data_IF_402776086118
#
_entry.id   IF_402776086118
#
_cell.length_a   1.000
_cell.length_b   1.000
_cell.length_c   1.000
_cell.angle_alpha   90.00
_cell.angle_beta   90.00
_cell.angle_gamma   90.00
#
_symmetry.space_group_name_H-M   'P 1'
#
loop_
_entity.id
_entity.type
_entity.pdbx_description
1 polymer ?
#
# COMPACT_ATOMS: atom_id res chain seq x y z
N UNK A 1 13.63 0.90 -11.19
CA UNK A 1 12.30 0.12 -11.30
C UNK A 1 12.06 -1.06 -11.85
N UNK A 2 11.83 -1.97 -11.36
CA UNK A 2 11.84 -3.06 -12.24
C UNK A 2 11.01 -3.49 -13.46
N UNK A 3 9.77 -2.61 -13.39
CA UNK A 3 8.87 -2.25 -14.32
C UNK A 3 7.96 -0.92 -15.06
N UNK A 4 9.23 -0.25 -15.40
CA UNK A 4 9.35 0.76 -16.28
C UNK A 4 8.13 1.19 -17.30
N UNK A 5 7.31 1.97 -17.49
CA UNK A 5 6.58 1.93 -18.43
C UNK A 5 7.34 1.22 -20.36
N UNK A 6 8.90 1.88 -20.04
CA UNK A 6 9.35 2.23 -21.27
C UNK A 6 10.58 1.14 -20.98
N UNK A 7 10.55 0.18 -20.33
CA UNK A 7 11.29 -0.94 -20.45
C UNK A 7 10.80 -1.70 -21.12
N UNK A 8 12.27 -2.23 -22.15
CA UNK A 8 12.42 -3.13 -23.07
C UNK A 8 12.06 -4.45 -22.18
N UNK A 9 11.14 -5.46 -23.16
CA UNK A 9 11.47 -6.81 -22.78
C UNK A 9 12.63 -7.21 -22.10
N UNK A 10 12.94 -8.06 -21.46
CA UNK A 10 14.14 -8.39 -20.74
C UNK A 10 13.66 -10.24 -20.51
N UNK A 11 13.64 -11.19 -21.99
CA UNK A 11 12.91 -12.38 -21.53
C UNK A 11 14.57 -12.80 -20.34
N UNK A 12 15.35 -12.71 -19.89
CA UNK A 12 16.27 -13.36 -19.16
C UNK A 12 15.52 -12.82 -17.52
N UNK A 13 14.96 -11.49 -16.99
CA UNK A 13 14.29 -10.99 -16.50
C UNK A 13 13.03 -12.24 -16.20
N UNK A 14 12.20 -12.12 -17.26
CA UNK A 14 11.19 -12.97 -17.02
C UNK A 14 11.27 -14.74 -16.66
N UNK A 15 12.13 -15.04 -17.37
CA UNK A 15 12.61 -16.17 -16.68
C UNK A 15 13.01 -16.38 -15.45
N UNK A 16 13.77 -15.59 -14.77
CA UNK A 16 13.76 -15.23 -13.20
C UNK A 16 12.31 -15.03 -12.84
N UNK A 17 11.32 -14.06 -13.19
CA UNK A 17 10.49 -14.42 -12.18
C UNK A 17 9.39 -15.45 -12.66
N UNK A 18 8.92 -16.10 -13.67
CA UNK A 18 8.66 -17.51 -13.94
C UNK A 18 8.68 -18.66 -12.92
N UNK A 19 10.71 -18.68 -12.92
CA UNK A 19 10.65 -19.37 -11.81
C UNK A 19 11.09 -19.09 -10.25
N UNK A 20 11.05 -18.00 -10.14
CA UNK A 20 11.01 -17.36 -8.57
C UNK A 20 9.19 -17.78 -8.23
N UNK A 21 8.13 -17.58 -9.25
CA UNK A 21 6.98 -18.25 -8.70
C UNK A 21 6.96 -19.45 -8.69
N UNK A 22 7.16 -20.24 -9.16
CA UNK A 22 6.99 -21.34 -9.01
C UNK A 22 7.97 -22.15 -7.86
N UNK A 23 8.87 -21.51 -7.28
CA UNK A 23 9.88 -21.51 -6.11
C UNK A 23 8.91 -21.56 -5.60
N UNK A 24 8.25 -19.89 -5.08
CA UNK A 24 7.95 -19.65 -3.94
C UNK A 24 6.37 -20.53 -3.76
N UNK A 25 6.05 -20.99 -4.48
CA UNK A 25 4.99 -21.49 -4.48
C UNK A 25 5.04 -23.21 -4.32
N UNK A 26 6.44 -23.98 -4.25
CA UNK A 26 6.89 -25.19 -4.18
C UNK A 26 7.34 -24.95 -2.74
N UNK A 27 7.61 -23.86 -2.39
CA UNK A 27 8.62 -23.56 -0.97
C UNK A 27 7.64 -23.52 0.03
N UNK A 28 6.39 -22.73 -0.09
CA UNK A 28 6.08 -21.72 0.95
C UNK A 28 4.50 -22.50 0.59
N UNK A 29 4.38 -23.15 -0.62
CA UNK A 29 2.78 -23.55 -1.05
C UNK A 29 1.61 -24.36 0.14
N UNK A 30 3.14 -25.05 1.10
CA UNK A 30 2.22 -25.99 2.39
C UNK A 30 2.08 -25.29 3.33
N UNK A 31 1.96 -23.70 3.10
CA UNK A 31 1.53 -22.68 4.92
C UNK A 31 -0.11 -22.73 4.49
N UNK A 32 -0.23 -22.99 5.64
CA UNK A 32 -1.91 -22.28 5.47
C UNK A 32 -1.73 -20.96 5.50
N UNK A 33 -1.26 -20.26 6.08
CA UNK A 33 -1.73 -19.20 6.18
C UNK A 33 -1.29 -18.17 4.96
N UNK A 34 -0.62 -19.12 4.21
CA UNK A 34 -0.44 -18.55 2.49
C UNK A 34 -1.64 -18.44 1.37
N UNK A 35 -2.70 -17.54 1.64
CA UNK A 35 -3.94 -18.05 1.38
C UNK A 35 -3.99 -16.78 0.22
N UNK A 36 -3.11 -15.80 -0.25
CA UNK A 36 -3.31 -14.62 -0.94
C UNK A 36 -1.90 -14.02 -1.65
N UNK A 37 -1.37 -14.39 -3.09
CA UNK A 37 -0.53 -14.39 -3.83
C UNK A 37 -0.52 -12.88 -4.89
N UNK A 38 0.17 -11.89 -4.23
CA UNK A 38 0.16 -11.00 -5.35
C UNK A 38 1.67 -10.47 -6.20
N UNK A 39 1.74 -10.41 -7.55
CA UNK A 39 2.94 -10.22 -8.17
C UNK A 39 3.88 -9.05 -7.39
N UNK A 40 3.28 -7.97 -6.93
CA UNK A 40 4.03 -6.82 -6.30
C UNK A 40 3.35 -5.71 -6.30
N UNK A 41 3.76 -4.52 -5.72
CA UNK A 41 3.28 -3.39 -5.38
C UNK A 41 3.63 -2.40 -6.40
N UNK A 42 2.39 -2.04 -6.62
CA UNK A 42 1.72 -0.72 -8.02
C UNK A 42 2.92 -1.13 -9.09
N UNK A 43 3.04 -2.26 -9.76
CA UNK A 43 3.49 -2.61 -10.82
C UNK A 43 2.99 -1.76 -11.98
N UNK A 44 4.13 -1.13 -12.68
CA UNK A 44 3.73 -0.57 -13.76
C UNK A 44 4.94 -1.29 -15.05
N UNK A 45 4.33 -1.55 -16.44
CA UNK A 45 4.99 -1.96 -17.08
C UNK A 45 4.45 -3.44 -18.41
N UNK A 46 4.61 -4.03 -18.95
CA UNK A 46 3.83 -5.07 -19.40
C UNK A 46 3.23 -6.29 -18.93
N UNK A 47 2.00 -5.66 -18.81
CA UNK A 47 1.05 -6.07 -18.56
C UNK A 47 0.54 -7.48 -19.05
N UNK A 48 0.56 -7.95 -19.85
CA UNK A 48 0.63 -9.12 -20.79
C UNK A 48 1.25 -10.12 -20.09
N UNK A 49 2.73 -10.01 -19.55
CA UNK A 49 3.64 -10.57 -18.86
C UNK A 49 3.18 -10.97 -17.18
N UNK A 50 2.43 -9.71 -16.52
CA UNK A 50 1.89 -9.84 -15.42
C UNK A 50 0.39 -10.61 -15.45
N UNK A 51 -0.15 -10.92 -16.19
CA UNK A 51 -1.36 -11.52 -16.95
C UNK A 51 -0.96 -13.10 -17.09
N UNK A 52 0.31 -13.50 -17.74
CA UNK A 52 0.42 -14.45 -18.17
C UNK A 52 0.96 -14.77 -16.28
N UNK A 53 2.05 -14.54 -15.64
CA UNK A 53 2.63 -14.63 -13.93
C UNK A 53 0.87 -14.74 -13.42
N UNK A 54 0.06 -14.31 -13.30
CA UNK A 54 -1.24 -14.28 -12.63
C UNK A 54 -2.01 -15.07 -12.81
N UNK A 55 -2.10 -15.85 -14.31
CA UNK A 55 -2.97 -16.96 -14.60
C UNK A 55 -2.23 -17.69 -14.49
N UNK A 56 -0.87 -18.60 -14.78
CA UNK A 56 -0.33 -19.30 -13.84
C UNK A 56 -0.20 -20.04 -12.74
N UNK A 57 -0.37 -18.87 -11.95
CA UNK A 57 -0.47 -19.19 -10.61
C UNK A 57 -1.64 -19.53 -9.95
N UNK A 58 -2.87 -18.57 -10.62
CA UNK A 58 -4.62 -19.46 -10.34
C UNK A 58 -4.74 -20.55 -10.84
N UNK A 59 -4.13 -20.94 -11.73
CA UNK A 59 -4.24 -22.62 -12.55
C UNK A 59 -3.93 -23.62 -12.23
N UNK A 60 -2.14 -23.44 -11.74
CA UNK A 60 -1.87 -23.86 -10.99
C UNK A 60 -2.00 -24.80 -9.34
N UNK A 61 -1.79 -23.54 -8.27
CA UNK A 61 -2.66 -23.39 -7.41
C UNK A 61 -3.52 -23.33 -6.97
N UNK A 62 -4.78 -24.32 -6.91
CA UNK A 62 -6.12 -23.76 -6.36
C UNK A 62 -6.72 -23.45 -5.07
N UNK A 63 -5.21 -23.36 -3.90
CA UNK A 63 -5.10 -23.55 -3.04
C UNK A 63 -5.28 -21.82 -2.37
N UNK A 64 -5.25 -20.72 -3.02
CA UNK A 64 -5.09 -19.69 -2.89
C UNK A 64 -5.47 -18.70 -3.87
N UNK A 65 -5.72 -17.23 -3.44
CA UNK A 65 -6.31 -16.36 -4.80
C UNK A 65 -4.87 -15.79 -5.49
N UNK A 66 -5.09 -15.35 -5.85
CA UNK A 66 -3.82 -14.19 -7.41
C UNK A 66 -4.46 -13.19 -7.70
N UNK A 67 -3.59 -12.08 -7.72
CA UNK A 67 -3.55 -11.39 -8.39
C UNK A 67 -2.38 -10.10 -8.63
N UNK A 68 -2.29 -9.27 -9.54
CA UNK A 68 -1.30 -9.00 -10.88
C UNK A 68 -0.33 -8.10 -10.05
N UNK A 69 -1.25 -6.81 -9.65
CA UNK A 69 -0.66 -5.92 -8.99
C UNK A 69 -1.41 -5.15 -7.90
N UNK A 70 -0.47 -4.92 -7.00
CA UNK A 70 -1.65 -3.44 -5.68
C UNK A 70 -2.01 -2.63 -6.62
N UNK A 71 -3.01 -1.49 -6.82
CA UNK A 71 -3.47 0.23 -6.22
C UNK A 71 -3.00 -0.11 -8.46
N UNK A 72 -2.68 -0.37 -9.09
CA UNK A 72 -2.49 -0.30 -10.46
C UNK A 72 -3.81 -0.80 -11.58
N UNK A 73 -3.16 -1.15 -12.75
CA UNK A 73 -4.20 -1.34 -13.97
C UNK A 73 -4.36 -2.81 -13.33
N UNK A 74 -5.76 -3.36 -13.18
CA UNK A 74 -5.89 -4.76 -13.04
C UNK A 74 -5.48 -6.00 -14.01
N UNK A 75 -5.35 -7.09 -14.41
CA UNK A 75 -5.46 -7.99 -15.25
C UNK A 75 -6.57 -8.89 -15.58
N UNK A 76 -6.95 -9.51 -15.89
CA UNK A 76 -7.80 -10.19 -16.05
C UNK A 76 -7.68 -11.71 -15.36
N UNK A 77 -7.00 -12.51 -14.57
CA UNK A 77 -6.82 -13.05 -14.12
C UNK A 77 -6.64 -12.86 -12.22
N UNK A 78 -7.35 -12.16 -12.29
CA UNK A 78 -6.91 -11.28 -10.74
C UNK A 78 -8.14 -11.82 -9.94
N UNK A 79 -8.36 -12.36 -8.80
CA UNK A 79 -9.12 -13.10 -7.79
C UNK A 79 -9.35 -12.26 -6.71
N UNK A 80 -8.62 -11.43 -6.59
CA UNK A 80 -9.04 -9.52 -6.38
C UNK A 80 -8.19 -8.58 -6.41
N UNK A 81 -8.74 -7.19 -5.74
CA UNK A 81 -7.92 -6.46 -5.98
C UNK A 81 -7.53 -5.62 -4.69
N UNK A 82 -6.21 -5.23 -4.74
CA UNK A 82 -5.73 -4.36 -4.04
C UNK A 82 -5.46 -3.13 -3.97
N UNK A 83 -6.18 -2.25 -3.38
CA UNK A 83 -6.38 -0.91 -4.09
C UNK A 83 -6.49 0.00 -2.79
N UNK A 84 -5.65 1.53 -2.68
CA UNK A 84 -5.71 2.23 -1.53
C UNK A 84 -7.22 3.61 -1.93
N UNK A 85 -7.33 3.45 -3.86
CA UNK A 85 -8.42 4.36 -4.21
C UNK A 85 -9.43 4.35 -3.39
N UNK A 86 -9.85 5.46 -3.73
CA UNK A 86 -11.53 5.88 -3.07
C UNK A 86 -12.09 6.11 -4.40
N UNK A 87 -14.06 6.17 -4.38
CA UNK A 87 -13.98 6.90 -5.63
C UNK A 87 -13.90 8.31 -6.30
N UNK A 88 -13.56 8.80 -4.88
CA UNK A 88 -13.05 10.44 -5.90
C UNK A 88 -11.68 10.78 -5.23
N UNK A 89 -11.17 9.80 -5.60
CA UNK A 89 -9.52 9.77 -6.26
C UNK A 89 -8.30 9.04 -4.83
N UNK A 90 -7.49 9.59 -5.02
CA UNK A 90 -6.19 9.16 -4.04
C UNK A 90 -6.99 9.48 -2.42
N UNK A 91 -6.79 8.66 -1.71
CA UNK A 91 -7.01 8.89 -0.46
C UNK A 91 -7.58 10.19 0.21
N UNK A 92 -8.92 10.31 0.14
CA UNK A 92 -9.15 11.53 1.15
C UNK A 92 -8.74 12.20 2.01
N UNK A 93 -7.59 11.15 3.03
CA UNK A 93 -7.12 11.70 4.09
C UNK A 93 -5.96 12.33 3.20
N UNK A 94 -5.43 12.82 2.10
CA UNK A 94 -4.76 13.77 1.94
C UNK A 94 -5.35 15.01 1.72
N UNK A 95 -6.70 14.97 1.47
CA UNK A 95 -7.71 16.10 1.36
C UNK A 95 -7.73 16.77 2.47
N UNK A 96 -7.37 16.81 3.64
CA UNK A 96 -7.92 16.89 4.86
C UNK A 96 -9.68 16.50 5.20
N UNK A 97 -9.62 16.11 4.01
CA UNK A 97 -11.50 15.53 4.36
C UNK A 97 -11.33 14.14 4.46
N UNK A 98 -11.98 13.38 5.94
CA UNK A 98 -12.72 11.87 5.77
C UNK A 98 -13.91 12.31 5.17
N UNK A 99 -13.57 11.49 4.12
CA UNK A 99 -14.87 11.05 3.38
C UNK A 99 -15.17 9.28 3.65
N UNK A 100 -15.91 9.02 4.26
CA UNK A 100 -15.74 7.72 4.64
C UNK A 100 -17.31 7.08 4.29
N UNK A 101 -18.43 7.89 4.10
CA UNK A 101 -19.50 7.60 3.03
C UNK A 101 -19.44 6.95 1.62
N UNK A 102 -18.78 5.89 1.26
CA UNK A 102 -18.40 5.29 -0.17
C UNK A 102 -18.92 3.59 -0.12
N UNK A 103 -19.18 3.33 -0.93
CA UNK A 103 -19.27 1.76 -1.18
C UNK A 103 -18.03 1.91 -2.25
N UNK A 104 -17.24 0.81 -1.63
CA UNK A 104 -15.68 0.80 -2.78
C UNK A 104 -16.02 0.10 -3.76
N UNK A 105 -16.42 -0.92 -3.04
CA UNK A 105 -16.81 -1.91 -4.31
C UNK A 105 -17.77 -1.47 -5.75
N UNK A 106 -18.45 -0.70 -5.37
CA UNK A 106 -19.99 -0.59 -6.18
C UNK A 106 -19.19 0.92 -7.24
N UNK A 107 -18.43 1.63 -6.55
CA UNK A 107 -18.41 2.87 -7.09
C UNK A 107 -17.37 2.70 -7.86
N UNK A 108 -16.58 1.83 -7.57
CA UNK A 108 -14.78 1.39 -8.41
C UNK A 108 -15.84 0.37 -9.61
N UNK A 109 -16.81 -0.15 -9.79
CA UNK A 109 -17.20 -1.40 -10.31
C UNK A 109 -16.11 -2.04 -10.62
N UNK A 110 -15.85 -2.49 -9.60
CA UNK A 110 -14.71 -3.95 -9.39
C UNK A 110 -15.76 -5.28 -8.99
N UNK A 111 -15.64 -6.33 -10.05
CA UNK A 111 -16.08 -7.87 -9.98
C UNK A 111 -15.39 -8.99 -9.21
N UNK A 112 -14.39 -8.30 -8.27
CA UNK A 112 -13.72 -8.76 -7.60
C UNK A 112 -13.76 -8.69 -6.09
N UNK A 113 -13.18 -9.70 -4.99
CA UNK A 113 -13.36 -9.04 -3.40
C UNK A 113 -11.87 -7.47 -3.90
N UNK A 114 -12.52 -6.38 -2.97
CA UNK A 114 -11.39 -5.63 -2.84
C UNK A 114 -10.61 -5.45 -1.50
N UNK A 115 -9.47 -5.76 -1.37
CA UNK A 115 -8.62 -5.49 -0.07
C UNK A 115 -8.07 -3.83 0.42
N UNK A 116 -7.86 -3.23 0.97
CA UNK A 116 -7.31 -2.25 0.77
C UNK A 116 -5.57 -2.38 1.31
N UNK A 117 -5.17 -1.35 1.07
CA UNK A 117 -3.37 -1.85 1.25
C UNK A 117 -3.36 -0.10 1.50
N UNK A 118 -2.43 0.18 2.51
CA UNK A 118 -1.97 1.87 2.53
C UNK A 118 -2.98 2.80 3.27
N UNK A 119 -3.73 2.01 3.84
CA UNK A 119 -4.94 2.97 4.28
C UNK A 119 -4.61 3.61 5.58
N UNK A 120 -5.28 4.88 5.22
CA UNK A 120 -4.71 6.15 6.76
C UNK A 120 -3.38 6.79 6.37
N UNK A 121 -2.37 6.21 5.85
CA UNK A 121 -1.00 7.26 6.02
C UNK A 121 -1.16 8.63 6.35
N UNK A 122 -1.58 8.61 7.56
CA UNK A 122 -1.61 9.91 8.23
C UNK A 122 -0.14 9.45 8.90
N UNK A 123 0.80 10.92 9.17
CA UNK A 123 2.19 10.74 9.66
C UNK A 123 1.74 11.60 11.09
N UNK A 124 2.10 10.86 12.05
CA UNK A 124 1.82 11.82 13.37
C UNK A 124 2.72 13.26 13.75
N UNK A 125 2.68 14.00 14.40
CA UNK A 125 3.75 15.03 14.61
C UNK A 125 5.23 14.73 15.07
N UNK A 126 6.12 14.93 14.19
CA UNK A 126 7.60 14.09 15.07
C UNK A 126 7.75 14.15 16.01
N UNK A 127 8.36 13.27 17.11
CA UNK A 127 8.49 13.19 18.47
C UNK A 127 10.05 13.30 18.49
N UNK A 128 10.16 14.57 18.82
CA UNK A 128 11.77 15.05 18.68
C UNK A 128 13.19 14.34 19.69
N UNK A 129 12.36 13.75 20.59
CA UNK A 129 13.18 13.18 21.73
C UNK A 129 13.68 11.90 20.98
N UNK A 130 13.20 11.37 19.76
CA UNK A 130 13.71 10.57 18.49
C UNK A 130 15.08 10.63 17.65
N UNK A 131 15.55 11.92 17.68
CA UNK A 131 16.29 12.78 17.21
C UNK A 131 17.86 11.92 17.14
N UNK A 132 18.12 11.86 18.60
CA UNK A 132 19.30 11.48 18.82
C UNK A 132 19.35 10.04 18.40
N UNK A 133 18.09 8.79 18.36
CA UNK A 133 18.35 7.81 17.63
C UNK A 133 18.51 7.61 16.25
N UNK A 134 19.28 8.51 15.07
CA UNK A 134 19.37 8.59 13.93
C UNK A 134 21.22 8.38 14.05
N UNK A 135 21.75 7.63 14.01
CA UNK A 135 22.97 7.15 14.95
C UNK A 135 23.45 7.05 13.26
N UNK A 136 23.32 6.29 12.25
CA UNK A 136 23.44 5.99 11.17
C UNK A 136 23.53 7.19 9.60
N UNK A 137 24.06 6.99 8.44
CA UNK A 137 23.90 7.36 7.45
C UNK A 137 22.59 8.35 7.11
N UNK A 138 21.65 8.15 7.42
CA UNK A 138 20.61 8.48 7.54
C UNK A 138 20.13 9.64 8.97
N UNK A 139 20.29 11.15 8.55
CA UNK A 139 19.44 11.78 9.62
C UNK A 139 18.20 12.19 9.83
N UNK A 140 17.61 12.65 11.06
CA UNK A 140 16.59 12.82 11.32
C UNK A 140 15.92 14.16 10.89
N UNK A 141 16.40 14.78 9.06
CA UNK A 141 16.65 16.00 8.64
C UNK A 141 14.84 16.95 9.09
N UNK A 142 13.89 15.53 8.11
CA UNK A 142 12.65 16.03 8.53
C UNK A 142 12.21 16.52 9.80
N UNK A 143 12.51 15.65 11.16
CA UNK A 143 12.12 16.55 12.49
C UNK A 143 12.69 17.63 12.41
N UNK A 144 14.58 17.58 12.25
CA UNK A 144 15.24 19.04 12.55
C UNK A 144 13.83 19.87 12.01
N UNK A 145 13.67 19.89 10.73
CA UNK A 145 12.93 21.05 9.97
C UNK A 145 11.44 21.59 10.71
N UNK A 146 11.12 20.63 11.23
CA UNK A 146 9.89 20.33 12.16
C UNK A 146 10.02 21.21 13.26
N UNK A 147 10.91 20.56 14.17
CA UNK A 147 11.41 21.60 15.51
C UNK A 147 12.08 23.05 15.02
N UNK A 148 12.67 23.27 13.76
CA UNK A 148 12.95 24.95 13.53
C UNK A 148 12.18 25.53 13.39
N UNK A 149 10.49 24.98 12.09
CA UNK A 149 9.70 25.59 12.43
C UNK A 149 8.57 26.27 13.54
N UNK A 150 8.61 24.94 14.60
CA UNK A 150 7.91 25.30 15.88
C UNK A 150 8.69 26.59 16.58
N UNK A 151 10.41 26.24 17.11
CA UNK A 151 10.71 27.15 17.17
C UNK A 151 10.42 28.75 16.55
N UNK A 152 10.62 29.07 15.52
CA UNK A 152 10.45 29.91 14.55
C UNK A 152 9.05 30.73 14.67
N UNK A 153 7.81 30.09 15.29
CA UNK A 153 6.82 30.09 15.43
C UNK A 153 6.56 30.49 17.03
N UNK A 154 7.79 29.86 18.02
CA UNK A 154 7.37 30.72 19.32
C UNK A 154 6.70 29.53 19.77
N UNK A 155 6.28 28.07 19.69
CA UNK A 155 5.44 27.20 19.82
C UNK A 155 6.48 25.85 19.70
N UNK A 156 7.74 25.97 20.57
CA UNK A 156 8.37 24.88 21.03
C UNK A 156 7.97 24.28 22.29
N UNK A 157 7.62 24.56 22.86
CA UNK A 157 7.45 24.35 24.39
C UNK A 157 6.19 23.69 24.14
N UNK A 158 5.57 23.80 22.85
CA UNK A 158 4.12 22.78 22.75
C UNK A 158 4.49 21.34 22.13
N UNK A 159 5.55 21.01 21.54
CA UNK A 159 6.35 19.95 20.91
C UNK A 159 5.62 19.08 21.08
N UNK A 160 5.55 18.73 22.89
CA UNK A 160 4.65 17.29 23.05
C UNK A 160 3.32 17.23 22.73
N UNK A 161 2.91 18.35 23.24
CA UNK A 161 0.90 18.78 22.76
C UNK A 161 0.76 18.49 21.18
N UNK A 162 1.65 18.65 20.11
CA UNK A 162 1.76 18.71 18.84
C UNK A 162 1.53 17.34 18.73
N UNK A 163 2.51 16.48 19.01
CA UNK A 163 2.83 15.17 18.97
C UNK A 163 1.54 14.27 19.65
N UNK A 164 1.30 14.52 20.76
CA UNK A 164 -0.10 14.00 21.38
C UNK A 164 -1.46 14.23 20.35
N UNK A 165 -1.27 15.23 20.38
CA UNK A 165 -2.54 15.81 19.75
C UNK A 165 -2.87 15.01 18.35
N UNK A 166 -1.85 15.29 17.38
CA UNK A 166 -1.71 14.49 15.94
C UNK A 166 -1.73 13.15 16.13
N UNK A 167 -0.89 12.57 16.91
CA UNK A 167 -1.48 10.88 17.26
C UNK A 167 -2.84 10.28 17.36
N UNK A 168 -3.67 10.70 18.63
CA UNK A 168 -4.85 10.82 18.98
C UNK A 168 -5.88 11.11 17.85
N UNK A 169 -5.33 12.19 16.94
CA UNK A 169 -6.17 12.60 15.30
C UNK A 169 -6.10 11.45 14.55
N UNK A 170 -4.89 10.54 14.07
CA UNK A 170 -4.38 10.12 13.61
C UNK A 170 -5.52 8.71 14.23
N UNK A 171 -5.37 8.37 15.44
CA UNK A 171 -6.48 6.95 15.35
C UNK A 171 -7.80 7.32 15.37
N UNK A 172 -8.44 8.41 15.19
CA UNK A 172 -10.01 8.94 14.88
C UNK A 172 -10.24 8.19 13.63
N UNK A 173 -9.02 9.17 12.21
CA UNK A 173 -9.00 8.88 11.14
C UNK A 173 -8.46 7.50 10.89
N UNK A 174 -8.24 6.76 11.52
CA UNK A 174 -8.25 5.30 11.18
C UNK A 174 -9.49 4.61 11.06
N UNK A 175 -9.64 4.55 12.54
CA UNK A 175 -11.19 4.12 12.86
C UNK A 175 -12.06 4.76 11.69
N UNK A 176 -12.67 5.81 11.49
CA UNK A 176 -13.09 6.05 10.15
C UNK A 176 -12.69 5.59 9.15
N UNK A 177 -11.75 5.60 8.69
CA UNK A 177 -11.39 4.72 7.04
C UNK A 177 -11.75 3.10 7.29
N UNK A 178 -11.25 2.47 8.44
CA UNK A 178 -11.42 0.85 8.41
C UNK A 178 -12.93 0.51 8.52
N UNK A 179 -13.74 1.71 9.72
CA UNK A 179 -15.37 2.01 9.86
C UNK A 179 -15.95 1.36 8.49
N UNK A 180 -15.42 2.56 7.67
CA UNK A 180 -16.17 2.52 5.57
C UNK A 180 -15.85 1.33 5.29
N UNK A 181 -14.67 0.73 5.19
CA UNK A 181 -13.54 -0.49 4.42
C UNK A 181 -15.06 -1.20 5.11
N UNK A 182 -15.01 -1.99 6.04
CA UNK A 182 -15.93 -3.21 6.83
C UNK A 182 -17.54 -2.87 6.34
N UNK A 183 -17.76 -1.46 6.02
CA UNK A 183 -19.13 -1.38 5.63
C UNK A 183 -19.37 -1.59 3.90
N UNK A 184 -18.24 -1.55 3.53
CA UNK A 184 -18.39 -1.80 1.60
C UNK A 184 -17.51 -3.10 1.38
N UNK A 185 -17.76 -4.06 2.20
CA UNK A 185 -17.21 -5.48 1.80
C UNK A 185 -17.74 -6.76 1.74
#
# INVERSE_FOLDING_TARGET
PMWGKDAEPDEKRYDFFRREQKAILKEYGNHPSFVLYCNGNEITGNFDFIEELTHYGRVSDKRRLFSGSTARTRVKSDQFYITHQTPKGHMAIYEGRPYTDWDKNKELGIDVPVISHESGQRCIYPNFKEIPNFTGPVQARNFEVFRESLAANGMLDQADDFFRVSGAQTVLEYKDVIEAELRTS
#
